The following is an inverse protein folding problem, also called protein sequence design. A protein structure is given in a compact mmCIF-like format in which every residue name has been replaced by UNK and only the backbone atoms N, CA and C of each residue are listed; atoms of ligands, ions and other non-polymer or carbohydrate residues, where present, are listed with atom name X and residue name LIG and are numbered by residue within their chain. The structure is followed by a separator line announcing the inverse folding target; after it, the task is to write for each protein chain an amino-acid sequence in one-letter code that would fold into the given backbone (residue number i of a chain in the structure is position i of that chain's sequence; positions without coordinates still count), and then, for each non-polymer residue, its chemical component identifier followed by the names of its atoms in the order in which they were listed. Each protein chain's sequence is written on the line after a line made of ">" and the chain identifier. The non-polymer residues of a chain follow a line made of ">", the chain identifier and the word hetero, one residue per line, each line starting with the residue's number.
data_IF_675911554121
#
_entry.id   IF_675911554121
#
_cell.length_a   1.000
_cell.length_b   1.000
_cell.length_c   1.000
_cell.angle_alpha   90.00
_cell.angle_beta   90.00
_cell.angle_gamma   90.00
#
_symmetry.space_group_name_H-M   'P 1'
#
loop_
_entity.id
_entity.type
_entity.pdbx_description
1 polymer ?
#
# COMPACT_ATOMS: atom_id res chain seq x y z
N UNK A 1 -46.04 37.47 12.98
CA UNK A 1 -45.73 36.24 12.46
C UNK A 1 -44.23 36.11 12.86
N UNK A 2 -44.25 34.82 14.16
CA UNK A 2 -42.65 34.72 14.51
C UNK A 2 -42.43 33.35 13.99
N UNK A 3 -41.57 33.42 12.66
CA UNK A 3 -40.90 31.62 12.42
C UNK A 3 -40.26 31.09 13.28
N UNK A 4 -40.83 29.71 14.12
CA UNK A 4 -39.63 29.17 14.85
C UNK A 4 -39.02 28.48 13.96
N UNK A 5 -37.44 28.66 13.93
CA UNK A 5 -36.56 28.18 13.44
C UNK A 5 -36.48 26.78 14.32
N UNK A 6 -36.38 25.60 13.69
CA UNK A 6 -36.67 24.66 13.76
C UNK A 6 -34.93 24.29 14.19
N UNK A 7 -34.43 23.85 15.10
CA UNK A 7 -32.91 23.51 15.67
C UNK A 7 -32.35 21.75 15.28
N UNK A 8 -32.29 21.96 14.43
CA UNK A 8 -31.53 20.01 13.71
C UNK A 8 -30.96 19.71 15.14
N UNK A 9 -31.25 18.88 15.55
CA UNK A 9 -30.88 17.56 16.68
C UNK A 9 -29.55 17.17 16.11
N UNK A 10 -28.20 17.48 16.84
CA UNK A 10 -26.91 16.63 16.39
C UNK A 10 -26.63 15.29 16.97
N UNK A 11 -26.47 15.00 15.74
CA UNK A 11 -26.28 12.78 15.99
C UNK A 11 -26.02 12.85 16.81
N UNK A 12 -26.51 11.63 18.01
CA UNK A 12 -25.96 10.81 19.32
C UNK A 12 -24.86 10.39 18.82
N UNK A 13 -23.57 10.38 19.91
CA UNK A 13 -22.30 10.21 20.05
C UNK A 13 -22.41 8.54 19.72
N UNK A 14 -23.74 7.48 20.33
CA UNK A 14 -23.59 6.40 19.83
C UNK A 14 -23.99 5.81 18.48
N UNK A 15 -24.68 6.31 17.51
CA UNK A 15 -24.97 6.38 16.50
C UNK A 15 -23.61 6.02 15.80
N UNK A 16 -23.01 7.23 15.87
CA UNK A 16 -21.41 7.04 15.04
C UNK A 16 -20.53 5.68 15.42
N UNK A 17 -20.24 5.15 16.54
CA UNK A 17 -19.92 4.18 16.87
C UNK A 17 -20.26 2.95 16.41
N UNK A 18 -21.55 2.99 16.54
CA UNK A 18 -22.42 1.45 15.58
C UNK A 18 -22.22 1.73 14.31
N UNK A 19 -22.52 3.09 13.86
CA UNK A 19 -21.52 2.98 11.60
C UNK A 19 -20.64 2.82 11.80
N UNK A 20 -19.48 2.93 12.35
CA UNK A 20 -18.37 2.66 12.25
C UNK A 20 -17.78 0.88 12.43
N UNK A 21 -18.91 0.18 13.47
CA UNK A 21 -18.45 -1.08 13.79
C UNK A 21 -19.23 -1.69 12.78
N UNK A 22 -20.16 -0.94 12.13
CA UNK A 22 -21.29 -1.80 10.85
C UNK A 22 -20.29 -1.71 9.60
N UNK A 23 -19.61 -0.87 9.32
CA UNK A 23 -18.39 -0.05 8.20
C UNK A 23 -17.46 -1.60 8.74
N UNK A 24 -16.91 -1.59 9.51
CA UNK A 24 -15.75 -2.68 9.84
C UNK A 24 -16.04 -3.69 9.73
N UNK A 25 -17.37 -4.02 9.74
CA UNK A 25 -17.72 -5.55 9.94
C UNK A 25 -17.76 -6.06 8.53
N UNK A 26 -18.09 -5.05 7.57
CA UNK A 26 -18.77 -4.83 6.15
C UNK A 26 -17.38 -4.82 5.15
N UNK A 27 -16.16 -4.06 5.72
CA UNK A 27 -15.00 -4.47 5.55
C UNK A 27 -14.46 -5.43 5.36
N UNK A 28 -14.49 -6.33 6.61
CA UNK A 28 -13.69 -7.85 6.83
C UNK A 28 -14.43 -8.62 6.02
N UNK A 29 -15.75 -8.71 5.58
CA UNK A 29 -16.62 -9.60 4.76
C UNK A 29 -16.50 -9.10 3.29
N UNK A 30 -16.43 -7.98 3.05
CA UNK A 30 -15.60 -7.92 1.55
C UNK A 30 -14.30 -8.41 1.27
N UNK A 31 -13.57 -8.49 2.46
CA UNK A 31 -11.97 -8.86 2.59
C UNK A 31 -11.87 -10.46 2.12
N UNK A 32 -12.57 -10.78 2.97
CA UNK A 32 -12.44 -12.00 2.85
C UNK A 32 -13.27 -12.91 1.19
N UNK A 33 -14.62 -11.88 1.05
CA UNK A 33 -15.23 -12.92 -0.40
C UNK A 33 -13.98 -12.42 -1.08
N UNK A 34 -13.51 -11.19 -1.40
CA UNK A 34 -12.39 -10.96 -2.59
C UNK A 34 -11.10 -12.29 -2.27
N UNK A 35 -11.08 -12.41 -0.97
CA UNK A 35 -10.01 -13.74 -1.02
C UNK A 35 -10.44 -14.57 -1.30
N UNK A 36 -11.71 -15.22 -1.01
CA UNK A 36 -12.40 -16.78 -1.24
C UNK A 36 -13.02 -16.30 -3.08
N UNK A 37 -13.18 -15.41 -3.91
CA UNK A 37 -13.08 -15.38 -4.47
C UNK A 37 -11.98 -15.21 -5.71
N UNK A 38 -11.05 -15.59 -5.35
CA UNK A 38 -9.18 -15.91 -5.95
C UNK A 38 -9.58 -17.49 -5.29
N UNK A 39 -10.22 -18.21 -5.52
CA UNK A 39 -9.83 -20.13 -5.34
C UNK A 39 -8.95 -20.32 -5.97
N UNK A 40 -7.60 -21.02 -5.32
CA UNK A 40 -6.29 -21.37 -5.77
C UNK A 40 -6.53 -21.91 -7.30
N UNK A 41 -7.54 -22.50 -7.44
CA UNK A 41 -7.93 -23.07 -8.92
C UNK A 41 -7.54 -21.98 -10.42
N UNK A 42 -8.19 -20.96 -9.37
CA UNK A 42 -8.32 -19.92 -11.14
C UNK A 42 -7.30 -19.17 -10.92
N UNK A 43 -6.18 -19.11 -10.49
CA UNK A 43 -4.69 -18.62 -10.10
C UNK A 43 -3.88 -19.66 -11.55
N UNK A 44 -3.44 -18.22 -12.17
CA UNK A 44 -2.04 -18.86 -13.51
C UNK A 44 -0.96 -19.58 -12.36
N UNK A 45 -0.72 -20.72 -13.25
CA UNK A 45 0.12 -21.85 -12.95
C UNK A 45 1.59 -21.39 -12.19
N UNK A 46 1.91 -19.92 -12.63
CA UNK A 46 3.12 -19.70 -11.86
C UNK A 46 2.73 -19.27 -10.56
N UNK A 47 1.36 -18.44 -10.39
CA UNK A 47 0.70 -18.17 -8.84
C UNK A 47 0.31 -19.15 -7.89
N UNK A 48 0.00 -20.92 -8.68
CA UNK A 48 -0.12 -21.52 -7.30
C UNK A 48 1.22 -22.50 -7.37
N UNK A 49 2.24 -22.20 -8.27
CA UNK A 49 3.19 -22.79 -7.23
C UNK A 49 4.41 -22.23 -6.54
N UNK A 50 4.44 -21.32 -6.42
CA UNK A 50 5.16 -20.47 -5.69
C UNK A 50 4.92 -20.72 -3.96
N UNK A 51 5.61 -21.06 -3.27
CA UNK A 51 5.53 -20.78 -1.49
C UNK A 51 6.27 -19.20 -1.45
N UNK A 52 4.70 -18.81 -1.13
CA UNK A 52 5.21 -16.77 -1.37
C UNK A 52 5.47 -16.75 0.28
N UNK A 53 6.62 -16.07 0.39
CA UNK A 53 7.01 -16.21 1.94
C UNK A 53 7.42 -14.19 1.38
N UNK A 54 8.76 -14.14 2.93
CA UNK A 54 9.20 -12.89 2.92
C UNK A 54 10.21 -12.52 1.86
N UNK A 55 10.06 -11.33 1.48
CA UNK A 55 11.17 -10.69 0.26
C UNK A 55 12.36 -10.76 0.93
N UNK A 56 13.23 -10.99 0.38
CA UNK A 56 14.74 -10.49 0.79
C UNK A 56 15.42 -9.83 -0.22
N UNK A 57 15.44 -8.14 0.63
CA UNK A 57 16.15 -7.29 -0.43
C UNK A 57 17.21 -6.42 0.51
N UNK A 58 18.25 -6.09 -0.42
CA UNK A 58 19.45 -5.91 0.79
C UNK A 58 19.36 -5.90 1.95
N UNK A 59 19.81 -6.86 2.81
CA UNK A 59 20.17 -7.25 4.19
C UNK A 59 18.88 -7.22 4.73
N UNK A 60 17.58 -6.78 4.29
CA UNK A 60 16.45 -6.73 5.55
C UNK A 60 15.17 -7.83 4.28
N UNK A 61 14.08 -8.09 6.17
CA UNK A 61 13.16 -8.91 5.34
C UNK A 61 11.82 -8.25 5.26
N UNK A 62 11.10 -8.10 4.24
CA UNK A 62 10.07 -7.96 4.09
C UNK A 62 8.85 -9.08 3.46
N UNK A 63 8.13 -8.61 4.89
CA UNK A 63 6.90 -9.91 5.02
C UNK A 63 5.43 -9.39 4.28
N UNK A 64 4.93 -10.56 3.56
CA UNK A 64 3.88 -10.28 3.16
C UNK A 64 3.00 -9.43 3.57
N UNK A 65 2.18 -8.48 3.01
CA UNK A 65 1.44 -7.86 3.10
C UNK A 65 1.95 -6.07 4.10
N UNK A 66 3.14 -5.89 3.88
CA UNK A 66 3.90 -4.65 4.49
C UNK A 66 4.57 -4.01 3.34
N UNK A 67 4.71 -3.12 3.53
CA UNK A 67 5.50 -1.74 3.42
C UNK A 67 7.30 -1.74 3.89
N UNK A 68 8.03 -1.27 2.78
CA UNK A 68 9.58 -1.13 3.75
C UNK A 68 10.19 0.16 2.59
N UNK A 69 10.83 1.16 3.16
CA UNK A 69 11.53 2.24 2.63
C UNK A 69 12.86 1.68 2.87
N UNK A 70 13.73 0.99 2.42
CA UNK A 70 15.19 0.99 2.37
C UNK A 70 15.79 1.82 1.62
N UNK A 71 17.38 2.42 2.53
CA UNK A 71 18.06 3.46 2.01
C UNK A 71 19.59 2.48 1.36
N UNK A 72 19.65 2.53 0.06
CA UNK A 72 20.92 1.66 -0.47
C UNK A 72 21.88 2.90 -0.31
N UNK A 73 23.31 2.87 0.30
CA UNK A 73 24.50 3.84 0.47
C UNK A 73 25.03 3.53 -1.40
N UNK A 74 24.75 4.69 -1.97
CA UNK A 74 25.32 5.00 -3.32
C UNK A 74 26.33 5.47 -2.97
N UNK A 75 26.57 6.56 -2.65
CA UNK A 75 27.70 7.73 -2.73
C UNK A 75 28.48 8.05 -0.92
N UNK A 76 29.29 7.97 -1.23
CA UNK A 76 30.00 8.42 0.22
C UNK A 76 30.93 9.64 -0.23
N UNK A 77 30.71 10.84 0.28
CA UNK A 77 31.50 12.08 -0.12
C UNK A 77 32.67 12.19 0.46
N UNK A 78 33.90 12.70 -0.09
CA UNK A 78 35.06 12.85 0.55
C UNK A 78 34.92 13.81 2.30
N UNK A 79 33.63 14.04 2.25
CA UNK A 79 33.15 14.89 3.46
C UNK A 79 32.62 13.95 4.31
N UNK A 80 32.52 12.51 4.40
CA UNK A 80 31.72 11.84 4.82
C UNK A 80 30.21 11.62 4.66
N UNK A 81 29.86 12.42 3.98
CA UNK A 81 27.93 12.44 3.59
C UNK A 81 27.57 11.56 2.34
N UNK A 82 26.90 10.65 3.55
CA UNK A 82 26.44 9.57 2.92
C UNK A 82 25.30 9.78 1.76
N UNK A 83 25.09 9.77 0.46
CA UNK A 83 24.00 9.88 -0.31
C UNK A 83 23.38 9.07 -0.58
N UNK A 84 21.87 8.29 0.00
CA UNK A 84 21.31 7.31 -0.34
C UNK A 84 20.42 7.02 -1.36
N UNK A 85 20.03 6.50 -2.23
CA UNK A 85 18.51 5.94 -2.70
C UNK A 85 17.33 5.32 -2.06
N UNK A 86 16.82 5.81 -2.22
CA UNK A 86 15.71 5.40 -1.22
C UNK A 86 14.84 4.28 -2.12
N UNK A 87 14.61 3.35 -1.73
CA UNK A 87 13.75 1.97 -2.17
C UNK A 87 12.71 1.56 -1.50
N UNK A 88 11.30 1.92 -1.91
CA UNK A 88 10.29 1.34 -1.32
C UNK A 88 9.82 0.62 -1.76
N UNK A 89 9.49 -0.68 -0.94
CA UNK A 89 9.30 -1.93 -1.31
C UNK A 89 7.69 -2.26 -0.94
N UNK A 90 6.46 -2.39 -1.64
CA UNK A 90 5.61 -3.40 -1.35
C UNK A 90 5.37 -5.00 -1.77
N UNK A 91 5.57 -4.97 -0.30
CA UNK A 91 5.06 -6.54 -0.25
C UNK A 91 3.73 -7.51 -0.30
N UNK A 92 2.96 -7.74 -1.27
CA UNK A 92 2.17 -7.99 -1.71
C UNK A 92 1.83 -9.33 -0.77
N UNK A 93 0.17 -9.72 -0.29
CA UNK A 93 0.17 -10.87 0.92
C UNK A 93 -0.18 -12.05 0.22
N UNK A 94 -0.29 -12.08 -1.57
CA UNK A 94 -0.59 -13.27 -2.26
C UNK A 94 0.85 -13.40 -3.60
N UNK A 95 1.48 -14.20 -3.84
CA UNK A 95 2.03 -14.57 -4.84
C UNK A 95 1.56 -13.92 -6.28
N UNK A 96 2.71 -13.03 -6.61
CA UNK A 96 2.81 -12.60 -8.28
C UNK A 96 4.12 -12.20 -8.61
N UNK A 97 3.99 -11.08 -9.54
CA UNK A 97 5.30 -10.47 -10.34
C UNK A 97 5.71 -9.65 -9.40
N UNK A 98 7.10 -9.77 -9.53
CA UNK A 98 8.11 -8.32 -9.85
C UNK A 98 7.77 -7.61 -10.15
N UNK A 99 7.47 -6.13 -9.66
CA UNK A 99 7.62 -4.87 -10.95
C UNK A 99 8.38 -3.98 -10.22
N UNK A 100 9.30 -3.18 -10.86
CA UNK A 100 10.33 -2.32 -10.55
C UNK A 100 9.76 -1.07 -11.31
N UNK A 101 9.51 -0.30 -10.50
CA UNK A 101 9.29 1.46 -11.21
C UNK A 101 10.53 2.30 -10.38
N UNK A 102 11.17 3.10 -11.59
CA UNK A 102 11.79 3.89 -11.35
C UNK A 102 11.78 5.26 -11.55
N UNK A 103 11.99 5.97 -10.55
CA UNK A 103 11.12 7.19 -10.73
C UNK A 103 11.97 8.59 -11.02
N UNK A 104 13.30 8.55 -10.79
CA UNK A 104 14.40 9.50 -11.03
C UNK A 104 15.58 9.16 -12.33
N UNK A 105 15.42 8.85 -13.50
CA UNK A 105 16.42 8.37 -14.72
C UNK A 105 17.42 9.66 -14.81
N UNK A 106 16.50 10.69 -15.34
CA UNK A 106 17.11 11.53 -15.07
C UNK A 106 17.09 12.78 -14.45
N UNK A 107 18.28 13.43 -13.82
CA UNK A 107 18.24 14.39 -12.23
C UNK A 107 17.34 15.41 -12.77
N UNK A 108 17.24 16.35 -13.96
CA UNK A 108 16.46 16.86 -14.15
C UNK A 108 14.99 17.25 -14.32
N UNK A 109 14.61 15.79 -14.36
CA UNK A 109 13.14 15.31 -14.60
C UNK A 109 12.72 15.07 -13.27
N UNK A 110 11.70 15.84 -12.83
CA UNK A 110 10.90 15.81 -11.10
C UNK A 110 9.49 15.51 -11.91
N UNK A 111 9.36 15.21 -12.72
CA UNK A 111 7.64 14.37 -12.67
C UNK A 111 7.91 13.17 -12.16
N UNK A 112 8.89 12.00 -12.46
CA UNK A 112 8.88 10.60 -12.22
C UNK A 112 9.20 10.82 -10.63
N UNK A 113 10.01 10.86 -9.76
CA UNK A 113 10.56 11.64 -8.40
C UNK A 113 8.55 11.71 -7.81
N UNK A 114 8.13 13.21 -8.62
CA UNK A 114 6.48 12.99 -8.34
C UNK A 114 5.56 12.26 -7.65
N UNK A 115 5.31 11.93 -9.09
CA UNK A 115 4.88 10.67 -10.01
C UNK A 115 5.10 9.54 -8.32
N UNK A 116 6.29 8.84 -8.02
CA UNK A 116 6.88 8.04 -6.81
C UNK A 116 5.96 8.54 -5.64
N UNK A 117 6.11 9.54 -5.80
CA UNK A 117 5.80 10.11 -4.14
C UNK A 117 4.45 10.16 -4.07
N UNK A 118 3.83 10.22 -4.62
CA UNK A 118 2.25 10.47 -5.09
C UNK A 118 1.59 9.29 -4.68
N UNK A 119 2.02 8.47 -5.54
CA UNK A 119 1.57 6.60 -5.46
C UNK A 119 2.22 6.10 -4.38
N UNK A 120 3.28 6.68 -3.60
CA UNK A 120 3.11 6.19 -2.00
C UNK A 120 2.34 6.72 -1.13
N UNK A 121 2.60 7.98 -0.91
CA UNK A 121 1.79 8.88 -0.21
C UNK A 121 -0.09 8.53 -0.11
N UNK A 122 -0.86 7.76 -1.05
CA UNK A 122 -2.05 7.76 -1.22
C UNK A 122 -1.94 6.37 -0.61
N UNK A 123 -1.04 5.36 -0.39
CA UNK A 123 -1.16 4.07 -0.67
C UNK A 123 -2.25 3.24 1.00
N UNK A 124 -1.86 4.07 2.18
CA UNK A 124 -2.10 3.40 2.90
C UNK A 124 -3.55 3.86 4.23
N UNK A 125 -4.01 5.11 3.06
CA UNK A 125 -5.37 6.17 3.88
C UNK A 125 -6.43 5.26 3.26
N UNK A 126 -6.80 5.37 2.36
CA UNK A 126 -7.43 5.26 1.28
C UNK A 126 -8.04 3.47 0.55
N UNK A 127 -9.31 2.90 1.14
CA UNK A 127 -9.39 1.68 1.08
C UNK A 127 -9.36 1.18 -0.31
N UNK A 128 -9.60 2.08 -1.49
CA UNK A 128 -9.75 1.46 -2.72
C UNK A 128 -8.47 2.05 -3.95
N UNK A 129 -7.50 2.22 -2.92
CA UNK A 129 -6.25 2.61 -3.97
C UNK A 129 -5.44 1.14 -3.88
N UNK A 130 -4.84 1.68 -5.50
CA UNK A 130 -4.44 -0.15 -5.73
C UNK A 130 -2.87 -0.63 -4.75
N UNK A 131 -2.10 0.29 -4.37
CA UNK A 131 -1.18 0.12 -3.84
C UNK A 131 -0.93 -0.58 -2.55
N UNK A 132 -2.37 -0.75 -2.02
CA UNK A 132 -2.07 -1.73 -0.53
C UNK A 132 -1.73 -2.92 -0.60
N UNK A 133 -0.55 -3.08 0.42
CA UNK A 133 0.13 -4.84 0.21
C UNK A 133 -1.02 -5.53 0.68
N UNK A 134 -1.94 -5.09 1.20
CA UNK A 134 -3.06 -6.30 1.67
C UNK A 134 -3.90 -6.34 0.55
N UNK A 135 -3.89 -5.83 -0.51
CA UNK A 135 -4.76 -6.65 -1.52
C UNK A 135 -4.25 -6.39 -2.57
N UNK A 136 -2.34 -6.03 -2.38
CA UNK A 136 -1.55 -6.86 -3.53
C UNK A 136 -1.13 -8.38 -3.78
N UNK A 137 -1.22 -8.75 -5.57
CA UNK A 137 -0.61 -9.77 -5.69
C UNK A 137 1.06 -9.75 -6.11
N UNK A 138 1.83 -9.90 -5.67
CA UNK A 138 3.60 -9.88 -6.27
C UNK A 138 4.06 -8.73 -5.35
N UNK A 139 5.27 -8.43 -6.22
CA UNK A 139 5.99 -7.06 -5.30
C UNK A 139 6.02 -6.03 -6.11
N UNK A 140 5.93 -4.88 -5.58
CA UNK A 140 5.97 -3.54 -6.14
C UNK A 140 7.62 -3.11 -5.55
N UNK A 141 8.75 -2.35 -6.31
CA UNK A 141 9.95 -1.50 -5.74
C UNK A 141 9.62 -0.32 -6.33
N UNK A 142 10.01 0.62 -5.90
CA UNK A 142 10.04 2.33 -6.22
C UNK A 142 11.48 2.73 -5.38
N UNK A 143 11.86 3.19 -7.25
CA UNK A 143 13.39 3.93 -6.67
C UNK A 143 13.30 5.12 -7.26
#
# INVERSE_FOLDING_TARGET
>A
MTAGAMAAKKPRKKSKIRVAHELSKRRKIAIKEAMDAHKLEDRPEWDRSAKWSSERFYRKIIKPGTMRTIHLPLLETDLGESWPIPVTIIHGVRPGPIITILGGVHGDELTGPATCTHLLSNSFTDPEKPLDPRHLAGTIRIV
#
